data_IF_629725543487
#
_entry.id   IF_629725543487
#
_cell.length_a   1.000
_cell.length_b   1.000
_cell.length_c   1.000
_cell.angle_alpha   90.00
_cell.angle_beta   90.00
_cell.angle_gamma   90.00
#
_symmetry.space_group_name_H-M   'P 1'
#
loop_
_entity.id
_entity.type
_entity.pdbx_description
1 polymer ?
#
# COMPACT_ATOMS: atom_id res chain seq x y z
N UNK A 1 -2.33 4.96 6.61
CA UNK A 1 -3.04 6.23 6.25
C UNK A 1 -1.98 7.36 5.91
N UNK A 2 -1.35 7.73 6.76
CA UNK A 2 -0.54 8.49 6.54
C UNK A 2 0.94 8.43 6.07
N UNK A 3 1.27 7.03 6.23
CA UNK A 3 2.35 6.37 4.70
C UNK A 3 1.64 6.64 3.73
N UNK A 4 0.23 6.77 3.25
CA UNK A 4 -0.32 6.57 1.76
C UNK A 4 0.03 8.11 1.30
N UNK A 5 -0.02 9.12 2.14
CA UNK A 5 0.34 10.99 1.31
C UNK A 5 1.74 10.24 1.36
N UNK A 6 2.64 10.39 2.07
CA UNK A 6 3.82 9.87 1.53
C UNK A 6 4.58 9.28 0.55
N UNK A 7 4.10 8.28 0.64
CA UNK A 7 4.38 7.09 -1.06
C UNK A 7 3.47 7.89 -2.25
N UNK A 8 2.56 8.26 -2.32
CA UNK A 8 1.83 9.12 -3.45
C UNK A 8 2.55 10.39 -3.53
N UNK A 9 2.99 10.89 -2.26
CA UNK A 9 4.28 12.19 -2.65
C UNK A 9 6.04 11.58 -3.97
N UNK A 10 5.97 10.36 -2.72
CA UNK A 10 7.27 9.77 -3.61
C UNK A 10 7.11 9.41 -4.99
N UNK A 11 6.18 8.68 -5.18
CA UNK A 11 5.95 7.82 -6.48
C UNK A 11 5.28 8.93 -7.69
N UNK A 12 4.85 10.48 -7.00
CA UNK A 12 4.54 11.49 -7.99
C UNK A 12 6.34 12.14 -8.33
N UNK A 13 7.20 12.58 -7.12
CA UNK A 13 8.61 13.03 -7.14
C UNK A 13 9.38 12.00 -8.07
N UNK A 14 9.18 10.98 -7.82
CA UNK A 14 10.32 9.53 -8.87
C UNK A 14 9.61 10.02 -10.49
N UNK A 15 8.49 10.15 -10.28
CA UNK A 15 7.48 10.84 -11.71
C UNK A 15 8.53 11.96 -12.51
N UNK A 16 8.33 13.42 -11.60
CA UNK A 16 9.42 14.30 -11.82
C UNK A 16 10.50 13.94 -12.40
N UNK A 17 11.52 13.04 -11.26
CA UNK A 17 13.06 13.24 -11.18
C UNK A 17 13.30 12.30 -12.71
N UNK A 18 12.66 11.57 -13.29
CA UNK A 18 12.76 10.18 -14.09
C UNK A 18 12.49 10.93 -15.48
N UNK A 19 11.07 12.06 -15.42
CA UNK A 19 11.01 13.37 -16.62
C UNK A 19 12.81 14.08 -16.76
N UNK A 20 12.90 14.24 -15.35
CA UNK A 20 14.65 15.20 -15.35
C UNK A 20 15.41 14.71 -15.80
N UNK A 21 15.57 13.74 -15.79
CA UNK A 21 16.79 12.49 -15.64
C UNK A 21 16.89 12.08 -17.37
N UNK A 22 15.47 12.11 -18.26
CA UNK A 22 15.74 11.62 -19.36
C UNK A 22 15.04 12.31 -20.80
N UNK A 23 14.09 13.20 -20.08
CA UNK A 23 13.38 14.02 -20.87
C UNK A 23 12.43 13.14 -21.88
N UNK A 24 12.32 11.96 -21.52
CA UNK A 24 11.66 11.06 -22.38
C UNK A 24 9.88 10.83 -21.93
N UNK A 25 9.20 10.74 -22.56
CA UNK A 25 7.74 10.26 -22.13
C UNK A 25 7.62 9.29 -22.25
N UNK A 26 8.66 8.11 -23.18
CA UNK A 26 8.77 6.57 -23.06
C UNK A 26 8.87 5.74 -21.64
N UNK A 27 9.83 6.50 -20.64
CA UNK A 27 9.99 5.97 -19.54
C UNK A 27 9.12 6.36 -18.33
N UNK A 28 8.47 7.14 -18.20
CA UNK A 28 7.15 7.75 -17.73
C UNK A 28 6.26 6.79 -17.93
N UNK A 29 6.13 6.19 -19.22
CA UNK A 29 5.10 5.20 -20.12
C UNK A 29 5.34 3.94 -19.18
N UNK A 30 7.04 3.55 -19.12
CA UNK A 30 7.47 2.36 -18.62
C UNK A 30 7.11 2.41 -17.22
N UNK A 31 7.57 3.15 -16.85
CA UNK A 31 7.29 3.38 -15.21
C UNK A 31 6.02 2.92 -14.63
N UNK A 32 4.86 3.68 -14.97
CA UNK A 32 3.44 3.51 -15.04
C UNK A 32 2.73 2.06 -15.62
N UNK A 33 3.87 1.72 -16.62
CA UNK A 33 3.38 0.20 -17.71
C UNK A 33 3.82 -0.85 -16.09
N UNK A 34 4.85 -0.55 -15.58
CA UNK A 34 5.73 -1.73 -14.84
C UNK A 34 4.72 -1.86 -13.27
N UNK A 35 4.28 -0.39 -13.04
CA UNK A 35 3.54 -0.07 -11.73
C UNK A 35 1.97 -1.05 -11.71
N UNK A 36 1.47 -1.05 -13.13
CA UNK A 36 0.34 -1.71 -12.80
C UNK A 36 0.31 -2.79 -13.67
N UNK A 37 1.33 -3.19 -14.70
CA UNK A 37 1.10 -5.06 -14.68
C UNK A 37 1.19 -6.24 -13.98
N UNK A 38 1.89 -5.86 -12.51
CA UNK A 38 2.14 -7.02 -11.66
C UNK A 38 0.65 -6.81 -10.58
N UNK A 39 -0.07 -5.90 -10.49
CA UNK A 39 -1.39 -5.87 -10.50
C UNK A 39 -2.65 -6.69 -11.22
N UNK A 40 -2.26 -6.40 -12.56
CA UNK A 40 -3.23 -7.62 -13.14
C UNK A 40 -2.96 -8.34 -13.04
N UNK A 41 -2.13 -9.35 -12.27
CA UNK A 41 -1.48 -10.73 -12.56
C UNK A 41 -2.28 -10.95 -11.04
N UNK A 42 -1.90 -9.89 -9.70
CA UNK A 42 -2.47 -10.09 -8.37
C UNK A 42 -3.81 -10.19 -8.75
N UNK A 43 -4.46 -9.54 -9.31
CA UNK A 43 -6.02 -9.84 -9.70
C UNK A 43 -6.30 -10.97 -9.55
N UNK A 44 -5.36 -11.81 -10.95
CA UNK A 44 -6.14 -13.13 -11.60
C UNK A 44 -5.75 -14.19 -10.13
N UNK A 45 -4.81 -13.77 -9.07
CA UNK A 45 -4.62 -15.00 -8.05
C UNK A 45 -5.68 -14.55 -6.68
N UNK A 46 -6.21 -13.35 -7.16
CA UNK A 46 -7.25 -12.61 -5.76
C UNK A 46 -7.81 -13.41 -5.29
N UNK A 47 -8.74 -14.19 -6.26
CA UNK A 47 -9.65 -15.21 -5.34
C UNK A 47 -9.34 -16.31 -4.55
N UNK A 48 -8.11 -16.83 -4.54
CA UNK A 48 -7.28 -17.41 -3.81
C UNK A 48 -6.51 -16.85 -2.83
N UNK A 49 -6.12 -15.65 -2.57
CA UNK A 49 -5.05 -15.04 -1.68
C UNK A 49 -5.92 -14.75 -0.61
N UNK A 50 -7.30 -13.95 -1.05
CA UNK A 50 -7.85 -13.39 -0.23
C UNK A 50 -9.19 -13.90 0.56
N UNK A 51 -9.42 -15.24 0.34
CA UNK A 51 -10.24 -16.37 0.86
C UNK A 51 -9.25 -17.23 1.87
N UNK A 52 -8.01 -17.59 2.04
CA UNK A 52 -6.88 -18.27 2.64
C UNK A 52 -6.21 -17.33 3.25
N UNK A 53 -5.57 -16.11 3.15
CA UNK A 53 -4.62 -15.80 3.70
C UNK A 53 -5.18 -14.69 4.98
N UNK A 54 -4.14 -14.53 6.03
CA UNK A 54 -4.65 -13.54 7.21
C UNK A 54 -4.39 -11.97 6.70
N UNK A 55 -5.01 -11.44 6.58
CA UNK A 55 -5.68 -9.83 6.10
C UNK A 55 -4.78 -9.27 6.70
N UNK A 56 -4.91 -8.83 8.03
CA UNK A 56 -3.90 -8.21 8.79
C UNK A 56 -2.39 -8.37 8.65
N UNK A 57 -2.07 -9.85 8.17
CA UNK A 57 -0.67 -10.02 7.76
C UNK A 57 -0.20 -9.20 6.19
N UNK A 58 -1.53 -9.25 4.98
CA UNK A 58 -1.08 -8.88 4.20
C UNK A 58 -1.36 -7.10 4.41
N UNK A 59 -1.81 -6.80 5.25
CA UNK A 59 -1.91 -4.99 5.34
C UNK A 59 -0.50 -4.27 5.77
N UNK A 60 -0.22 -5.21 7.08
CA UNK A 60 1.54 -5.48 7.50
C UNK A 60 2.50 -5.31 6.39
N UNK A 61 2.50 -6.72 5.87
CA UNK A 61 3.22 -7.15 5.03
C UNK A 61 3.58 -5.88 3.69
N UNK A 62 2.14 -5.44 3.51
CA UNK A 62 2.46 -4.64 2.05
C UNK A 62 2.65 -3.28 2.56
N UNK A 63 2.70 -2.72 3.85
CA UNK A 63 3.37 -1.37 4.02
C UNK A 63 4.49 -1.67 4.42
N UNK A 64 5.32 -2.50 4.64
CA UNK A 64 6.58 -2.70 5.19
C UNK A 64 7.26 -2.77 3.59
N UNK A 65 6.64 -3.40 3.23
CA UNK A 65 7.50 -3.56 2.12
C UNK A 65 7.86 -2.03 0.93
N UNK A 66 6.34 -1.22 0.96
CA UNK A 66 6.75 -0.35 0.75
C UNK A 66 7.65 0.57 1.01
N UNK A 67 7.49 0.53 2.18
CA UNK A 67 8.46 1.50 3.10
C UNK A 67 9.98 1.01 2.92
N UNK A 68 10.22 -0.09 2.70
CA UNK A 68 11.76 -0.80 2.26
C UNK A 68 12.22 -0.60 1.14
N UNK A 69 11.14 -0.48 0.15
CA UNK A 69 11.50 0.08 -1.21
C UNK A 69 11.40 1.30 -1.30
N UNK A 70 10.97 1.90 -0.09
CA UNK A 70 11.19 4.10 -0.52
C UNK A 70 13.10 3.78 -0.12
N UNK A 71 13.22 3.32 1.43
CA UNK A 71 14.35 3.49 2.18
C UNK A 71 15.75 2.82 0.89
N UNK A 72 15.50 1.67 -0.11
CA UNK A 72 16.11 1.51 -0.90
C UNK A 72 16.59 2.40 -1.84
N UNK A 73 15.13 3.56 -2.58
CA UNK A 73 15.00 3.71 -3.43
C UNK A 73 16.12 5.09 -2.68
N UNK A 74 15.95 5.78 -1.80
CA UNK A 74 16.75 6.54 -1.11
C UNK A 74 18.29 6.71 -0.78
N UNK A 75 18.44 5.42 -0.63
CA UNK A 75 20.08 4.86 -0.64
C UNK A 75 20.69 5.00 -1.79
N UNK A 76 20.13 4.62 -2.92
CA UNK A 76 20.56 4.34 -4.10
C UNK A 76 20.48 6.29 -4.63
N UNK A 77 19.86 6.51 -4.23
CA UNK A 77 19.66 8.23 -4.73
C UNK A 77 20.92 8.92 -3.96
N UNK A 78 20.71 9.15 -2.77
CA UNK A 78 21.57 9.53 -2.03
C UNK A 78 23.38 9.00 -2.07
N UNK A 79 23.07 7.73 -2.75
CA UNK A 79 24.95 7.49 -2.98
C UNK A 79 25.21 7.74 -4.75
N UNK A 80 24.21 8.20 -4.91
CA UNK A 80 24.56 8.70 -6.58
C UNK A 80 24.38 7.33 -7.47
N UNK A 81 23.85 6.81 -7.35
CA UNK A 81 23.75 5.36 -7.97
C UNK A 81 21.69 4.67 -8.48
N UNK A 82 21.19 5.82 -8.24
CA UNK A 82 19.88 5.29 -8.81
C UNK A 82 19.78 5.66 -9.90
N UNK A 83 19.30 4.38 -10.62
CA UNK A 83 19.33 4.61 -12.50
C UNK A 83 18.07 3.79 -12.30
N UNK A 84 17.20 3.87 -13.27
CA UNK A 84 16.23 4.32 -14.25
C UNK A 84 15.18 2.81 -13.90
N UNK A 85 16.03 1.70 -13.99
CA UNK A 85 15.47 -0.33 -14.15
C UNK A 85 15.32 -0.28 -12.47
N UNK A 86 16.20 0.86 -11.75
CA UNK A 86 15.48 -0.01 -10.10
C UNK A 86 14.38 0.69 -9.68
N UNK A 87 13.60 1.80 -10.41
CA UNK A 87 12.41 2.11 -10.65
C UNK A 87 11.72 1.61 -10.91
N UNK A 88 11.64 1.10 -12.44
CA UNK A 88 11.15 0.03 -12.88
C UNK A 88 10.71 -1.40 -12.18
N UNK A 89 12.20 -1.60 -11.91
CA UNK A 89 11.52 -3.32 -10.72
C UNK A 89 10.96 -3.15 -9.35
N UNK A 90 10.97 -1.47 -8.73
CA UNK A 90 10.59 -1.17 -7.29
C UNK A 90 9.31 -0.53 -7.65
N UNK A 91 8.66 -0.23 -8.64
CA UNK A 91 7.40 0.43 -9.04
C UNK A 91 6.49 -1.50 -9.07
N UNK A 92 7.10 -2.63 -10.32
CA UNK A 92 6.70 -3.33 -10.21
C UNK A 92 6.18 -4.27 -8.75
N UNK A 93 7.56 -4.98 -8.06
CA UNK A 93 7.23 -5.00 -6.67
C UNK A 93 6.38 -4.63 -5.95
N UNK A 94 6.45 -2.73 -5.59
CA UNK A 94 5.33 -2.02 -4.90
C UNK A 94 4.32 -2.57 -5.45
N UNK A 95 3.46 -2.46 -6.81
CA UNK A 95 2.39 -2.69 -7.09
C UNK A 95 1.71 -4.07 -6.87
N UNK A 96 2.43 -4.93 -6.34
CA UNK A 96 1.74 -6.65 -6.36
C UNK A 96 1.51 -6.06 -4.60
N UNK A 97 2.35 -5.60 -3.88
CA UNK A 97 2.40 -5.09 -2.48
C UNK A 97 0.67 -4.40 -2.17
N UNK A 98 1.00 -2.79 -2.97
CA UNK A 98 -0.40 -2.01 -3.24
C UNK A 98 -1.92 -3.32 -3.53
N UNK A 99 -1.81 -3.57 -4.18
CA UNK A 99 -2.86 -4.61 -4.55
C UNK A 99 -3.51 -5.50 -3.87
N UNK A 100 -2.58 -6.62 -3.06
CA UNK A 100 -2.71 -7.30 -2.13
C UNK A 100 -3.24 -6.49 -1.09
N UNK A 101 -2.77 -5.23 -0.39
CA UNK A 101 -3.32 -4.24 0.39
C UNK A 101 -4.49 -4.02 0.45
N UNK A 102 -5.19 -3.79 -1.06
CA UNK A 102 -6.53 -3.17 -1.25
C UNK A 102 -7.63 -4.01 -1.20
N UNK A 103 -7.15 -5.35 -1.90
CA UNK A 103 -7.76 -6.81 -1.47
C UNK A 103 -8.30 -7.16 -0.08
N UNK A 104 -7.14 -6.75 0.64
CA UNK A 104 -7.06 -7.58 2.01
C UNK A 104 -8.06 -6.68 2.72
N UNK A 105 -8.02 -5.11 2.25
CA UNK A 105 -8.64 -3.83 2.73
C UNK A 105 -10.14 -4.34 2.80
N UNK A 106 -10.80 -4.26 1.10
CA UNK A 106 -11.77 -4.74 1.22
C UNK A 106 -13.02 -5.79 1.78
N UNK A 107 -11.90 -6.79 1.58
CA UNK A 107 -12.24 -7.99 2.34
C UNK A 107 -12.14 -8.06 3.78
N UNK A 108 -11.87 -6.77 4.41
CA UNK A 108 -11.81 -6.73 5.94
C UNK A 108 -12.77 -6.12 6.22
N UNK A 109 -13.33 -4.70 5.52
CA UNK A 109 -14.84 -3.70 6.06
C UNK A 109 -15.80 -4.67 5.77
N UNK A 110 -15.66 -5.93 4.84
CA UNK A 110 -16.91 -7.00 4.37
C UNK A 110 -17.39 -7.59 5.59
N UNK A 111 -15.81 -8.15 6.80
CA UNK A 111 -16.32 -8.91 7.96
C UNK A 111 -16.45 -8.13 9.25
N UNK A 112 -15.67 -6.85 9.13
CA UNK A 112 -15.57 -6.12 10.43
C UNK A 112 -16.94 -5.12 10.93
N UNK A 113 -18.04 -4.74 9.68
CA UNK A 113 -19.19 -3.68 9.54
C UNK A 113 -20.17 -4.55 8.75
N UNK A 114 -20.99 -4.16 9.84
CA UNK A 114 -22.30 -4.71 10.24
C UNK A 114 -23.13 -4.16 8.20
N UNK A 115 -24.19 -4.29 7.86
CA UNK A 115 -24.44 -4.72 6.81
C UNK A 115 -24.72 -2.72 6.41
N UNK A 116 -25.01 -2.36 7.49
CA UNK A 116 -26.06 -0.75 7.70
C UNK A 116 -25.19 -0.20 7.94
N UNK A 117 -23.92 -0.41 8.35
CA UNK A 117 -22.39 0.80 8.23
C UNK A 117 -21.55 0.11 7.19
N UNK A 118 -21.36 -0.46 6.07
CA UNK A 118 -20.82 -0.96 5.31
C UNK A 118 -20.86 0.01 3.94
N UNK A 119 -21.76 1.28 3.71
CA UNK A 119 -21.67 2.26 3.02
C UNK A 119 -20.45 3.40 3.40
N UNK A 120 -20.71 3.66 4.85
CA UNK A 120 -20.33 4.54 5.28
C UNK A 120 -18.63 4.17 5.84
N UNK A 121 -18.42 2.85 6.16
CA UNK A 121 -16.81 2.21 5.94
C UNK A 121 -16.43 2.30 5.23
N UNK A 122 -17.09 2.28 4.33
CA UNK A 122 -16.07 1.96 2.47
C UNK A 122 -16.21 3.52 2.02
N UNK A 123 -16.75 4.32 1.80
CA UNK A 123 -16.69 5.71 1.72
C UNK A 123 -15.95 6.34 2.91
N UNK A 124 -15.98 6.32 4.03
CA UNK A 124 -14.66 6.76 4.99
C UNK A 124 -13.31 6.41 4.26
N UNK A 125 -13.08 4.84 3.94
CA UNK A 125 -11.93 4.48 3.07
C UNK A 125 -11.63 5.14 1.39
N UNK A 126 -12.25 5.70 0.91
CA UNK A 126 -12.43 5.91 -0.53
C UNK A 126 -11.92 7.80 -0.16
N UNK A 127 -12.32 7.97 1.45
CA UNK A 127 -12.04 9.57 1.18
C UNK A 127 -10.75 9.86 1.73
N UNK A 128 -10.18 8.89 2.66
CA UNK A 128 -8.71 8.54 2.88
C UNK A 128 -7.97 8.35 1.88
N UNK A 129 -8.20 7.56 1.03
CA UNK A 129 -7.58 7.13 -0.54
C UNK A 129 -7.29 8.22 -1.36
N UNK A 130 -8.52 8.94 -2.29
CA UNK A 130 -8.50 10.25 -2.45
C UNK A 130 -7.77 11.59 -1.81
N UNK A 131 -8.03 11.97 -0.89
CA UNK A 131 -7.00 12.98 0.18
C UNK A 131 -5.41 11.95 -0.39
N UNK A 132 -5.02 10.87 0.10
CA UNK A 132 -4.04 10.36 -0.56
C UNK A 132 -2.85 10.90 -1.39
N UNK A 133 -3.77 10.09 -3.06
CA UNK A 133 -3.83 10.22 -4.21
C UNK A 133 -3.77 11.50 -4.84
N UNK A 134 -4.52 12.46 -3.75
CA UNK A 134 -5.01 14.08 -4.79
C UNK A 134 -3.90 15.04 -3.66
N UNK A 135 -3.46 14.90 -2.26
CA UNK A 135 -3.08 15.78 -2.20
C UNK A 135 -1.62 15.32 -1.89
N UNK A 136 -1.04 13.63 -2.03
CA UNK A 136 0.19 13.56 -2.11
C UNK A 136 0.69 14.17 -3.16
N UNK A 137 0.64 14.03 -4.33
CA UNK A 137 0.62 14.63 -5.76
C UNK A 137 1.26 16.19 -5.63
N UNK A 138 -0.42 16.56 -5.42
CA UNK A 138 -0.08 18.39 -5.24
C UNK A 138 0.79 18.92 -4.28
N UNK A 139 0.88 18.08 -3.15
CA UNK A 139 2.07 18.66 -1.94
C UNK A 139 3.99 18.20 -2.50
N UNK A 140 3.84 17.04 -3.24
CA UNK A 140 4.92 16.78 -3.88
C UNK A 140 5.73 17.82 -4.84
N UNK A 141 4.77 17.91 -5.76
CA UNK A 141 4.71 19.10 -6.74
C UNK A 141 5.25 20.44 -6.24
N UNK A 142 4.87 20.69 -5.44
CA UNK A 142 5.42 22.15 -4.66
C UNK A 142 6.15 21.91 -3.70
N UNK A 143 6.81 21.20 -2.74
CA UNK A 143 7.91 20.57 -1.93
C UNK A 143 9.22 19.89 -3.30
N UNK A 144 8.80 19.80 -4.05
CA UNK A 144 9.85 18.75 -5.15
C UNK A 144 10.73 19.95 -5.29
N UNK A 145 10.02 21.68 -5.69
CA UNK A 145 11.17 22.53 -5.86
C UNK A 145 11.99 23.03 -5.07
N UNK A 146 11.68 23.11 -3.90
CA UNK A 146 12.68 23.29 -2.44
C UNK A 146 13.14 22.24 -2.00
N UNK A 147 13.07 20.68 -1.97
CA UNK A 147 13.44 19.95 -1.17
C UNK A 147 13.95 18.51 -2.33
N UNK A 148 13.38 18.41 -3.24
CA UNK A 148 13.91 17.68 -4.25
C UNK A 148 12.89 16.64 -4.19
N UNK A 149 13.80 15.35 -5.02
CA UNK A 149 13.50 13.85 -4.60
C UNK A 149 13.97 13.13 -3.42
N UNK A 150 15.10 13.27 -2.85
CA UNK A 150 15.88 13.12 -1.74
C UNK A 150 14.93 13.53 0.16
N UNK A 151 15.06 14.82 -0.43
CA UNK A 151 13.51 15.46 0.89
C UNK A 151 12.19 14.41 1.04
N UNK A 152 11.82 14.29 -0.18
CA UNK A 152 10.44 14.26 -0.38
C UNK A 152 10.39 12.26 0.50
N UNK A 153 11.60 11.33 -0.29
CA UNK A 153 11.64 10.16 0.50
C UNK A 153 11.87 10.44 1.64
N UNK A 154 12.86 11.55 2.33
CA UNK A 154 13.00 11.04 3.81
C UNK A 154 11.75 12.00 4.52
N UNK A 155 10.77 12.61 4.24
CA UNK A 155 9.42 12.64 4.87
C UNK A 155 8.53 11.47 4.62
N UNK A 156 8.78 10.55 3.31
CA UNK A 156 8.16 9.50 3.00
C UNK A 156 8.36 8.10 4.26
N UNK A 157 9.44 7.97 4.33
CA UNK A 157 10.10 7.71 5.03
C UNK A 157 9.97 7.91 6.88
N UNK A 158 9.94 9.08 7.11
CA UNK A 158 9.56 9.48 8.48
C UNK A 158 7.93 9.11 8.70
N UNK A 159 6.96 9.00 7.88
CA UNK A 159 5.64 8.81 7.90
C UNK A 159 5.55 7.40 7.96
N UNK A 160 6.70 6.85 7.42
CA UNK A 160 6.55 4.50 7.82
C UNK A 160 6.51 5.02 8.97
N UNK A 161 7.54 5.38 9.59
CA UNK A 161 8.31 4.84 10.89
C UNK A 161 7.10 5.87 11.81
N UNK A 162 6.65 6.28 11.69
CA UNK A 162 5.51 6.65 12.49
C UNK A 162 4.17 5.96 12.60
N UNK A 163 4.04 5.67 11.52
CA UNK A 163 2.63 4.53 10.66
C UNK A 163 3.11 3.46 11.62
N UNK A 164 4.53 2.31 11.60
CA UNK A 164 4.87 1.42 11.96
C UNK A 164 4.68 1.71 14.16
N UNK A 165 5.43 2.83 14.25
CA UNK A 165 5.41 3.13 15.69
C UNK A 165 3.82 3.03 16.16
N UNK A 166 2.89 3.59 15.83
CA UNK A 166 1.46 3.31 15.98
C UNK A 166 0.92 1.99 16.13
N UNK A 167 1.33 1.24 14.61
CA UNK A 167 0.68 -0.27 15.35
C UNK A 167 1.48 -0.62 16.07
N UNK A 168 2.30 -0.34 16.32
CA UNK A 168 3.22 -1.31 17.43
C UNK A 168 2.86 -0.72 18.73
N UNK A 169 2.04 0.12 19.01
CA UNK A 169 1.34 0.71 20.45
C UNK A 169 -0.15 0.30 20.32
N UNK A 170 -0.75 0.52 19.12
CA UNK A 170 -2.45 -0.14 19.15
C UNK A 170 -2.59 -1.43 19.42
N UNK A 171 -3.21 -2.10 20.28
CA UNK A 171 -3.51 -3.53 20.56
C UNK A 171 -4.45 -4.05 19.43
N UNK A 172 -4.77 -4.15 18.95
CA UNK A 172 -5.98 -5.01 17.67
C UNK A 172 -6.09 -5.97 18.27
N UNK A 173 -7.63 -5.93 18.54
CA UNK A 173 -8.31 -7.52 19.38
C UNK A 173 -8.20 -8.15 17.93
N UNK A 174 -8.35 -9.33 17.73
CA UNK A 174 -8.23 -10.68 17.03
C UNK A 174 -9.76 -10.81 16.75
N UNK A 175 -10.21 -11.53 15.85
CA UNK A 175 -11.60 -12.03 15.60
C UNK A 175 -11.76 -13.19 16.22
N UNK A 176 -12.53 -13.27 17.17
CA UNK A 176 -12.91 -14.54 17.72
C UNK A 176 -13.03 -15.45 16.75
N UNK A 177 -11.83 -16.94 17.01
CA UNK A 177 -12.40 -17.60 15.79
C UNK A 177 -13.92 -18.38 16.24
N UNK A 178 -14.49 -18.35 15.63
CA UNK A 178 -16.15 -19.01 15.75
C UNK A 178 -15.43 -20.27 15.52
N UNK A 179 -15.80 -21.18 17.05
CA UNK A 179 -15.62 -22.80 17.68
C UNK A 179 -17.22 -23.20 16.91
N UNK A 180 -16.89 -23.89 15.44
CA UNK A 180 -17.94 -24.60 15.62
C UNK A 180 -18.46 -25.55 16.41
N UNK A 181 -19.46 -25.50 16.93
CA UNK A 181 -20.24 -25.97 18.11
C UNK A 181 -20.58 -27.37 17.06
N UNK A 182 -19.82 -28.30 17.11
CA UNK A 182 -19.71 -29.83 17.14
C UNK A 182 -20.87 -30.35 17.77
N UNK A 183 -22.83 -29.92 17.58
CA UNK A 183 -23.72 -30.76 17.94
C UNK A 183 -23.46 -32.11 17.85
N UNK A 184 -23.18 -32.81 18.17
CA UNK A 184 -23.26 -34.16 18.87
C UNK A 184 -24.75 -34.33 19.06
N UNK A 185 -25.63 -34.50 18.53
CA UNK A 185 -26.70 -34.80 19.10
C UNK A 185 -26.40 -36.80 19.27
N UNK A 186 -26.68 -36.68 20.60
CA UNK A 186 -26.33 -38.10 21.06
C UNK A 186 -28.14 -38.67 20.49
N UNK A 187 -28.44 -39.75 19.84
CA UNK A 187 -29.22 -40.11 20.03
C UNK A 187 -30.67 -40.84 21.04
N UNK A 188 -31.50 -40.15 21.57
CA UNK A 188 -31.87 -40.36 22.63
C UNK A 188 -32.62 -42.18 22.79
N UNK A 189 -32.08 -43.03 23.33
CA UNK A 189 -32.77 -44.31 23.78
C UNK A 189 -33.23 -44.55 25.12
N UNK A 190 -34.84 -44.40 24.99
CA UNK A 190 -35.65 -44.91 25.76
C UNK A 190 -36.57 -45.84 25.03
#
# INVERSE_FOLDING_TARGET
MISMIGSSMTWFAVSIWIWQLTGRATDLALFGFFSQLPQIFTYLISGTIVDRTNRKLLMIVGDLMTGVITIILAVLYFGGHLQIWHLYLTAAIAGIFEQCQGLAFEASISTLVDREDYTRATSMGFMAEFASYGLGPALAGVLYLTIGLGGIMAIDIVTFVIAISIVLLVRIPQPKRLEIETNSTTPTSF
#
